data_IF_354576110280
#
_entry.id   IF_354576110280
#
_cell.length_a   1.000
_cell.length_b   1.000
_cell.length_c   1.000
_cell.angle_alpha   90.00
_cell.angle_beta   90.00
_cell.angle_gamma   90.00
#
_symmetry.space_group_name_H-M   'P 1'
#
loop_
_entity.id
_entity.type
_entity.pdbx_description
1 polymer ?
#
# COMPACT_ATOMS: atom_id res chain seq x y z
N UNK A 1 -11.63 -34.15 -3.69
CA UNK A 1 -12.05 -33.14 -3.94
C UNK A 1 -11.48 -32.27 -4.75
N UNK A 2 -12.17 -31.63 -6.01
CA UNK A 2 -11.50 -31.31 -6.95
C UNK A 2 -12.57 -29.54 -6.83
N UNK A 3 -11.82 -28.43 -6.40
CA UNK A 3 -12.44 -27.31 -6.38
C UNK A 3 -11.76 -26.32 -7.83
N UNK A 4 -12.58 -26.68 -8.78
CA UNK A 4 -11.80 -25.45 -10.22
C UNK A 4 -12.44 -24.38 -10.36
N UNK A 5 -11.59 -23.60 -10.61
CA UNK A 5 -11.29 -22.58 -10.54
C UNK A 5 -12.92 -21.39 -10.70
N UNK A 6 -13.23 -20.40 -10.53
CA UNK A 6 -14.17 -19.24 -11.01
C UNK A 6 -15.67 -19.69 -10.82
N UNK A 7 -16.30 -18.55 -9.78
CA UNK A 7 -17.58 -18.02 -9.88
C UNK A 7 -18.19 -19.13 -10.20
N UNK A 8 -18.35 -19.76 -10.17
CA UNK A 8 -19.27 -20.95 -9.94
C UNK A 8 -20.80 -21.28 -8.45
N UNK A 9 -21.49 -20.18 -7.84
CA UNK A 9 -22.35 -19.40 -7.12
C UNK A 9 -23.31 -21.37 -7.55
N UNK A 10 -23.26 -22.27 -7.10
CA UNK A 10 -24.75 -22.41 -6.21
C UNK A 10 -24.48 -24.05 -5.58
N UNK A 11 -23.85 -24.71 -5.90
CA UNK A 11 -23.45 -26.44 -5.23
C UNK A 11 -22.36 -27.03 -4.58
N UNK A 12 -21.40 -25.93 -4.02
CA UNK A 12 -20.22 -26.45 -3.07
C UNK A 12 -20.58 -26.08 -1.55
N UNK A 13 -20.13 -26.87 -0.58
CA UNK A 13 -20.71 -26.54 0.83
C UNK A 13 -19.43 -25.29 0.92
N UNK A 14 -19.75 -24.42 1.49
CA UNK A 14 -19.06 -23.35 2.00
C UNK A 14 -18.55 -23.61 3.84
N UNK A 15 -17.28 -23.69 3.60
CA UNK A 15 -16.83 -23.85 4.62
C UNK A 15 -15.80 -23.11 5.19
N UNK A 16 -16.17 -22.52 6.66
CA UNK A 16 -15.61 -21.29 7.19
C UNK A 16 -14.62 -21.64 8.17
N UNK A 17 -13.11 -21.72 7.79
CA UNK A 17 -12.22 -22.34 8.58
C UNK A 17 -11.72 -21.08 9.68
N UNK A 18 -11.48 -21.70 10.52
CA UNK A 18 -10.96 -20.48 11.85
C UNK A 18 -9.34 -21.10 12.02
N UNK A 19 -8.55 -20.30 11.53
CA UNK A 19 -6.66 -20.83 11.80
C UNK A 19 -6.67 -19.78 12.73
N UNK A 20 -5.33 -20.24 13.70
CA UNK A 20 -4.34 -19.04 14.41
C UNK A 20 -3.95 -18.53 13.42
N UNK A 21 -3.19 -18.96 12.35
CA UNK A 21 -2.49 -18.40 11.40
C UNK A 21 -4.05 -17.95 10.16
N UNK A 22 -3.87 -17.06 10.34
CA UNK A 22 -5.34 -16.36 9.46
C UNK A 22 -4.66 -15.47 8.23
N UNK A 23 -4.55 -16.06 7.05
CA UNK A 23 -4.07 -14.97 6.36
C UNK A 23 -4.64 -12.98 6.19
N UNK A 24 -4.17 -12.41 5.85
CA UNK A 24 -4.45 -11.08 5.93
C UNK A 24 -5.41 -10.24 5.36
N UNK A 25 -6.19 -11.27 5.14
CA UNK A 25 -7.83 -10.50 4.73
C UNK A 25 -8.40 -9.16 5.40
N UNK A 26 -7.96 -9.03 6.23
CA UNK A 26 -8.88 -7.46 7.43
C UNK A 26 -7.48 -6.22 6.31
N UNK A 27 -6.96 -6.15 5.78
CA UNK A 27 -6.24 -5.23 5.42
C UNK A 27 -6.82 -5.17 4.05
N UNK A 28 -7.02 -6.17 2.88
CA UNK A 28 -7.83 -6.32 1.80
C UNK A 28 -9.35 -5.33 1.99
N UNK A 29 -9.73 -5.94 2.91
CA UNK A 29 -11.30 -5.47 3.46
C UNK A 29 -10.78 -3.73 3.94
N UNK A 30 -10.06 -3.85 4.85
CA UNK A 30 -9.78 -2.23 4.68
C UNK A 30 -9.66 -1.75 3.59
N UNK A 31 -8.99 -1.83 2.87
CA UNK A 31 -8.61 -1.02 1.33
C UNK A 31 -9.66 -0.88 0.51
N UNK A 32 -10.83 -2.24 0.82
CA UNK A 32 -11.93 -1.88 -0.30
C UNK A 32 -12.85 -0.70 0.18
N UNK A 33 -12.90 -0.72 1.79
CA UNK A 33 -13.76 -0.05 2.05
C UNK A 33 -13.30 1.22 2.09
N UNK A 34 -12.25 1.53 2.07
CA UNK A 34 -11.57 3.19 1.81
C UNK A 34 -11.22 3.63 0.45
N UNK A 35 -11.42 2.44 -0.45
CA UNK A 35 -11.53 2.82 -1.36
C UNK A 35 -13.31 3.18 -2.02
N UNK A 36 -14.17 2.59 -1.33
CA UNK A 36 -15.55 3.07 -1.36
C UNK A 36 -15.84 4.40 -0.37
N UNK A 37 -15.72 4.85 0.97
CA UNK A 37 -15.37 6.08 1.15
C UNK A 37 -14.78 6.77 0.34
N UNK A 38 -13.86 6.89 -0.66
CA UNK A 38 -12.96 7.77 -1.59
C UNK A 38 -13.75 8.31 -2.58
N UNK A 39 -15.08 7.29 -2.93
CA UNK A 39 -15.42 6.87 -4.62
C UNK A 39 -15.64 8.49 -5.23
N UNK A 40 -16.38 9.51 -4.66
CA UNK A 40 -16.76 11.04 -4.76
C UNK A 40 -15.49 11.82 -5.25
N UNK A 41 -13.99 11.18 -4.81
CA UNK A 41 -13.00 12.13 -4.59
C UNK A 41 -11.90 12.08 -6.23
N UNK A 42 -12.49 10.44 -6.97
CA UNK A 42 -11.63 10.27 -7.85
C UNK A 42 -12.45 10.45 -8.87
N UNK A 43 -12.00 10.00 -10.29
CA UNK A 43 -12.77 9.58 -11.69
C UNK A 43 -13.12 8.33 -11.55
N UNK A 44 -13.91 7.96 -12.50
CA UNK A 44 -14.65 6.39 -12.29
C UNK A 44 -13.71 5.72 -12.93
N UNK A 45 -12.91 5.68 -14.09
CA UNK A 45 -12.17 4.99 -14.36
C UNK A 45 -11.15 5.25 -13.50
N UNK A 46 -10.26 6.05 -12.66
CA UNK A 46 -9.36 5.59 -11.54
C UNK A 46 -9.91 4.49 -10.65
N UNK A 47 -11.40 4.89 -10.13
CA UNK A 47 -12.00 4.05 -9.04
C UNK A 47 -12.01 2.28 -9.57
N UNK A 48 -12.69 2.49 -11.27
CA UNK A 48 -12.40 1.13 -11.56
C UNK A 48 -10.99 0.14 -11.60
N UNK A 49 -10.14 1.20 -12.18
CA UNK A 49 -8.71 0.65 -12.11
C UNK A 49 -8.13 0.41 -10.80
N UNK A 50 -8.37 0.75 -9.58
CA UNK A 50 -8.03 0.34 -8.16
C UNK A 50 -8.87 -0.62 -7.64
N UNK A 51 -10.38 -0.95 -8.02
CA UNK A 51 -10.97 -1.96 -7.41
C UNK A 51 -10.71 -3.28 -8.25
N UNK A 52 -10.40 -3.05 -9.25
CA UNK A 52 -9.76 -3.79 -10.13
C UNK A 52 -8.05 -4.84 -9.60
N UNK A 53 -7.63 -3.90 -9.09
CA UNK A 53 -6.30 -3.94 -8.87
C UNK A 53 -6.51 -4.93 -7.52
N UNK A 54 -7.44 -4.34 -6.60
CA UNK A 54 -7.78 -4.47 -5.01
C UNK A 54 -8.22 -5.78 -5.22
N UNK A 55 -9.39 -6.30 -6.02
CA UNK A 55 -9.74 -7.44 -6.23
C UNK A 55 -8.88 -8.77 -6.52
N UNK A 56 -7.94 -8.24 -7.54
CA UNK A 56 -7.18 -9.06 -8.13
C UNK A 56 -6.11 -9.57 -6.96
N UNK A 57 -5.13 -8.64 -6.08
CA UNK A 57 -4.95 -8.98 -4.67
C UNK A 57 -5.47 -9.93 -4.13
N UNK A 58 -6.92 -9.42 -3.33
CA UNK A 58 -7.79 -10.53 -2.89
C UNK A 58 -7.81 -11.84 -3.75
N UNK A 59 -7.68 -12.00 -4.88
CA UNK A 59 -8.04 -13.32 -4.94
C UNK A 59 -6.97 -14.21 -4.96
N UNK A 60 -5.51 -13.65 -5.43
CA UNK A 60 -4.68 -14.13 -5.37
C UNK A 60 -4.22 -15.03 -4.17
N UNK A 61 -4.58 -14.23 -2.75
CA UNK A 61 -4.51 -14.34 -1.21
C UNK A 61 -5.80 -15.47 -1.27
N UNK A 62 -6.73 -15.11 -1.57
CA UNK A 62 -7.94 -16.47 -1.48
C UNK A 62 -7.93 -18.02 -2.27
N UNK A 63 -6.91 -17.88 -3.26
CA UNK A 63 -6.60 -18.93 -3.77
C UNK A 63 -5.24 -19.87 -2.99
N UNK A 64 -4.39 -18.45 -3.10
CA UNK A 64 -3.55 -19.53 -2.08
C UNK A 64 -4.05 -20.13 -1.11
N UNK A 65 -5.02 -19.43 -0.03
CA UNK A 65 -5.37 -20.00 0.86
C UNK A 65 -5.87 -21.13 0.83
N UNK A 66 -6.84 -21.44 -0.44
CA UNK A 66 -7.67 -22.30 -0.57
C UNK A 66 -6.69 -23.34 -0.86
N UNK A 67 -5.85 -23.38 -1.83
CA UNK A 67 -5.22 -24.69 -2.17
C UNK A 67 -4.17 -25.02 -0.34
N UNK A 68 -4.01 -24.12 -0.22
CA UNK A 68 -3.13 -24.62 1.51
C UNK A 68 -4.03 -25.62 2.36
N UNK A 69 -5.41 -24.91 2.44
CA UNK A 69 -6.25 -26.02 3.18
C UNK A 69 -6.72 -27.17 2.24
N UNK A 70 -6.89 -26.94 1.20
CA UNK A 70 -6.82 -28.24 0.30
C UNK A 70 -6.25 -29.18 -0.06
N UNK A 71 -4.88 -29.19 0.28
CA UNK A 71 -3.74 -30.11 0.65
C UNK A 71 -3.80 -30.56 1.85
N UNK A 72 -4.05 -29.64 3.36
CA UNK A 72 -4.05 -30.01 4.30
C UNK A 72 -5.45 -31.05 4.38
N UNK A 73 -6.60 -30.81 4.33
CA UNK A 73 -7.66 -31.78 3.95
C UNK A 73 -7.14 -33.03 3.39
N UNK A 74 -6.93 -33.02 2.44
CA UNK A 74 -6.61 -33.80 1.18
C UNK A 74 -5.51 -35.07 2.39
N UNK A 75 -4.75 -34.19 2.95
CA UNK A 75 -3.93 -35.20 3.64
C UNK A 75 -4.42 -36.06 4.82
N UNK A 76 -5.43 -34.93 5.83
CA UNK A 76 -5.70 -35.36 6.87
C UNK A 76 -7.22 -36.69 6.56
N UNK A 77 -8.02 -36.69 5.08
CA UNK A 77 -8.96 -37.92 4.72
C UNK A 77 -8.03 -38.95 4.32
N UNK A 78 -6.84 -38.93 3.49
CA UNK A 78 -5.91 -39.69 3.34
C UNK A 78 -5.41 -40.86 4.40
N UNK A 79 -5.04 -40.37 5.73
CA UNK A 79 -4.64 -41.12 6.75
C UNK A 79 -5.73 -41.90 7.45
N UNK A 80 -4.82 -42.98 7.41
CA UNK A 80 -5.61 -44.49 8.24
C UNK A 80 -6.80 -44.36 9.07
N UNK A 81 -6.42 -43.78 10.36
CA UNK A 81 -6.86 -43.10 11.44
C UNK A 81 -7.32 -41.97 11.25
N UNK A 82 -7.03 -41.16 11.48
CA UNK A 82 -7.56 -39.10 11.36
C UNK A 82 -8.90 -39.10 10.18
N UNK A 83 -9.02 -40.07 9.27
CA UNK A 83 -9.76 -40.20 8.38
C UNK A 83 -11.30 -40.17 8.83
N UNK A 84 -11.29 -41.34 10.04
CA UNK A 84 -12.40 -41.80 10.56
C UNK A 84 -12.76 -41.17 12.12
N UNK A 85 -11.95 -39.84 12.06
CA UNK A 85 -12.25 -38.85 13.60
C UNK A 85 -13.48 -38.30 13.09
N UNK A 86 -14.09 -38.41 14.63
CA UNK A 86 -15.64 -37.50 14.12
C UNK A 86 -15.68 -36.09 14.22
N UNK A 87 -14.60 -35.47 14.75
CA UNK A 87 -14.84 -34.16 14.43
C UNK A 87 -14.57 -33.69 13.42
N UNK A 88 -13.63 -34.63 12.48
CA UNK A 88 -13.03 -34.01 10.82
C UNK A 88 -14.28 -34.70 10.05
N UNK A 89 -15.30 -35.28 10.24
CA UNK A 89 -16.27 -35.90 9.59
C UNK A 89 -17.73 -34.57 9.61
N UNK A 90 -17.64 -34.41 11.04
CA UNK A 90 -18.75 -33.17 11.29
C UNK A 90 -18.05 -32.28 10.83
N UNK A 91 -16.65 -31.69 10.72
CA UNK A 91 -16.58 -30.41 10.01
C UNK A 91 -16.53 -31.08 8.49
N UNK A 92 -16.36 -31.59 8.18
CA UNK A 92 -16.83 -31.85 6.47
C UNK A 92 -18.68 -31.72 6.17
N UNK A 93 -19.48 -32.62 7.11
CA UNK A 93 -20.49 -32.41 6.47
C UNK A 93 -21.39 -31.73 8.04
N UNK A 94 -21.38 -30.80 8.23
CA UNK A 94 -21.91 -29.99 9.00
C UNK A 94 -22.56 -29.39 8.27
N UNK A 95 -23.75 -28.39 7.75
CA UNK A 95 -24.23 -27.29 7.34
C UNK A 95 -24.77 -26.52 7.80
N UNK A 96 -24.63 -26.32 9.07
CA UNK A 96 -24.81 -25.00 9.84
C UNK A 96 -23.65 -24.18 10.72
N UNK A 97 -23.95 -23.28 11.13
CA UNK A 97 -22.92 -22.24 11.79
C UNK A 97 -22.45 -23.27 12.72
N UNK A 98 -20.82 -23.57 12.90
CA UNK A 98 -20.42 -24.40 14.07
C UNK A 98 -19.64 -22.98 15.06
N UNK A 99 -20.28 -23.17 15.86
CA UNK A 99 -19.93 -22.34 16.97
C UNK A 99 -18.99 -22.50 18.20
N UNK A 100 -17.97 -22.41 18.24
CA UNK A 100 -16.70 -23.18 19.37
C UNK A 100 -16.41 -22.52 20.50
N UNK A 101 -17.26 -22.84 21.33
CA UNK A 101 -17.12 -22.16 22.70
C UNK A 101 -15.22 -21.54 23.00
N UNK A 102 -15.07 -20.87 23.00
CA UNK A 102 -13.75 -20.70 23.21
C UNK A 102 -13.37 -21.24 24.54
N UNK A 103 -12.22 -21.90 24.94
CA UNK A 103 -12.03 -22.30 26.62
C UNK A 103 -11.51 -21.25 27.26
N UNK A 104 -11.97 -21.18 28.47
CA UNK A 104 -12.18 -19.67 29.40
C UNK A 104 -10.69 -19.44 29.70
N UNK A 105 -10.04 -18.67 30.49
CA UNK A 105 -8.47 -18.70 31.51
C UNK A 105 -8.39 -19.50 31.80
N UNK A 106 -9.94 -19.72 32.67
CA UNK A 106 -9.96 -21.08 34.04
C UNK A 106 -10.13 -22.65 33.41
N UNK A 107 -10.28 -22.79 32.34
CA UNK A 107 -10.13 -24.00 31.70
C UNK A 107 -8.60 -24.44 30.92
N UNK A 108 -8.40 -23.18 30.82
CA UNK A 108 -6.78 -23.41 30.06
C UNK A 108 -5.17 -23.05 31.19
N UNK A 109 -5.93 -22.69 32.05
CA UNK A 109 -5.29 -22.97 33.40
C UNK A 109 -5.65 -24.34 33.57
N UNK A 110 -6.32 -24.89 34.26
CA UNK A 110 -6.88 -26.40 34.36
C UNK A 110 -6.46 -27.20 33.93
N UNK A 111 -6.50 -27.30 32.29
CA UNK A 111 -5.46 -28.49 31.41
C UNK A 111 -3.74 -28.06 31.72
N UNK A 112 -3.50 -26.72 32.24
CA UNK A 112 -2.36 -26.62 32.67
C UNK A 112 -1.94 -27.36 34.14
N UNK A 113 -2.65 -27.41 34.73
CA UNK A 113 -2.24 -28.04 35.58
C UNK A 113 -2.55 -29.21 36.06
N UNK A 114 -3.70 -29.80 35.27
CA UNK A 114 -3.46 -31.26 35.03
C UNK A 114 -2.27 -32.41 33.63
N UNK A 115 -1.53 -31.16 33.26
CA UNK A 115 -0.59 -31.56 32.50
C UNK A 115 0.45 -31.68 33.28
N UNK A 116 0.68 -31.06 34.90
CA UNK A 116 1.62 -30.59 35.57
C UNK A 116 2.18 -31.67 36.37
N UNK A 117 0.13 -32.25 36.47
CA UNK A 117 0.45 -33.53 37.85
C UNK A 117 0.56 -35.00 37.29
N UNK A 118 1.14 -35.28 36.23
CA UNK A 118 1.65 -36.55 35.44
C UNK A 118 3.21 -36.66 35.37
N UNK A 119 3.72 -36.72 36.75
CA UNK A 119 5.07 -36.73 36.90
C UNK A 119 4.81 -38.15 37.16
N UNK A 120 5.09 -39.55 36.09
CA UNK A 120 5.48 -40.32 36.70
C UNK A 120 6.12 -41.57 35.83
N UNK A 121 6.99 -42.56 36.32
CA UNK A 121 8.11 -42.87 35.65
C UNK A 121 7.55 -43.61 34.34
N UNK A 122 8.21 -43.97 33.19
CA UNK A 122 7.95 -44.80 32.19
C UNK A 122 8.24 -44.68 30.88
N UNK A 123 9.35 -44.58 30.51
CA UNK A 123 9.83 -44.65 28.97
C UNK A 123 10.12 -42.92 28.12
N UNK A 124 11.15 -43.11 28.16
CA UNK A 124 11.86 -42.06 27.62
C UNK A 124 11.97 -42.65 26.68
N UNK A 125 10.67 -42.68 25.82
CA UNK A 125 11.41 -43.65 24.06
C UNK A 125 12.03 -42.67 23.25
N UNK A 126 12.63 -43.24 22.86
CA UNK A 126 14.52 -42.55 22.68
C UNK A 126 13.95 -42.48 20.63
N UNK A 127 12.53 -42.84 20.70
CA UNK A 127 12.58 -42.69 19.10
C UNK A 127 11.91 -41.23 19.52
N UNK A 128 10.57 -40.89 20.04
CA UNK A 128 10.04 -39.54 20.35
C UNK A 128 11.18 -38.62 20.56
N UNK A 129 12.05 -38.63 21.22
CA UNK A 129 13.23 -37.49 21.63
C UNK A 129 14.09 -37.66 20.39
N UNK A 130 13.79 -38.62 19.84
CA UNK A 130 14.53 -38.42 18.06
C UNK A 130 14.37 -37.48 17.40
N UNK A 131 12.88 -37.61 17.11
CA UNK A 131 12.04 -36.96 16.27
C UNK A 131 11.84 -36.00 16.35
N UNK A 132 11.59 -35.39 17.95
CA UNK A 132 11.46 -34.37 18.62
C UNK A 132 12.71 -33.54 18.21
N UNK A 133 13.89 -33.93 18.25
CA UNK A 133 15.19 -33.29 17.97
C UNK A 133 15.33 -32.73 16.01
N UNK A 134 14.84 -34.06 15.58
CA UNK A 134 14.46 -34.03 14.02
C UNK A 134 13.79 -32.61 13.74
N UNK A 135 12.57 -32.61 14.33
CA UNK A 135 11.60 -32.00 14.04
C UNK A 135 12.23 -30.57 14.77
N UNK A 136 12.75 -30.06 15.72
CA UNK A 136 13.43 -28.59 15.89
C UNK A 136 14.02 -28.22 15.04
N UNK A 137 14.87 -29.47 14.64
CA UNK A 137 16.01 -29.12 13.88
C UNK A 137 15.76 -28.22 12.26
N UNK A 138 14.44 -29.29 11.83
CA UNK A 138 13.72 -29.19 10.38
C UNK A 138 13.26 -27.95 10.42
N UNK A 139 12.52 -27.40 11.17
CA UNK A 139 11.82 -26.02 11.55
C UNK A 139 13.19 -24.79 11.65
N UNK A 140 13.74 -25.42 12.22
CA UNK A 140 15.12 -24.00 12.35
C UNK A 140 15.83 -23.80 10.86
N UNK A 141 15.74 -24.85 9.69
CA UNK A 141 16.55 -25.24 8.84
C UNK A 141 15.38 -24.37 7.75
N UNK A 142 14.02 -24.67 8.02
CA UNK A 142 13.11 -23.99 7.00
C UNK A 142 12.78 -22.34 7.57
N UNK A 143 13.11 -22.03 8.77
CA UNK A 143 12.82 -20.88 9.38
C UNK A 143 14.03 -20.34 8.49
N UNK A 144 15.02 -20.57 8.46
CA UNK A 144 16.21 -20.04 8.22
C UNK A 144 16.85 -20.22 6.64
N UNK A 145 15.68 -20.97 6.40
CA UNK A 145 15.69 -20.96 4.70
C UNK A 145 15.84 -20.20 4.06
N UNK A 146 17.02 -19.23 3.10
CA UNK A 146 17.76 -18.40 2.56
C UNK A 146 16.57 -17.47 1.89
N UNK A 147 15.77 -18.77 1.11
CA UNK A 147 14.62 -18.10 0.53
C UNK A 147 13.28 -17.21 0.76
N UNK A 148 13.24 -17.70 1.82
CA UNK A 148 11.77 -16.94 3.39
C UNK A 148 12.72 -15.79 3.37
N UNK A 149 13.84 -15.14 3.85
CA UNK A 149 14.73 -14.41 3.46
C UNK A 149 14.67 -13.04 2.95
N UNK A 150 15.04 -14.12 2.04
CA UNK A 150 14.64 -13.48 0.05
C UNK A 150 13.39 -12.85 -0.03
N UNK A 151 12.31 -13.83 0.53
CA UNK A 151 10.57 -13.46 0.30
C UNK A 151 10.60 -11.77 1.10
N UNK A 152 10.93 -11.91 2.54
CA UNK A 152 10.94 -11.13 3.26
C UNK A 152 11.54 -9.81 2.89
N UNK A 153 12.62 -10.31 2.59
CA UNK A 153 13.38 -8.26 1.43
C UNK A 153 12.58 -8.05 0.98
N UNK A 154 12.00 -8.66 -0.29
CA UNK A 154 11.20 -8.33 -1.31
C UNK A 154 10.16 -7.58 -0.79
N UNK A 155 9.46 -7.91 0.14
CA UNK A 155 8.55 -6.98 0.57
C UNK A 155 9.04 -5.84 1.47
N UNK A 156 10.07 -6.01 1.80
CA UNK A 156 10.88 -4.67 2.89
C UNK A 156 10.63 -3.68 1.11
N UNK A 157 11.57 -4.34 0.32
CA UNK A 157 11.84 -3.20 -0.53
C UNK A 157 10.66 -2.54 -1.95
N UNK A 158 9.59 -3.92 -1.62
CA UNK A 158 8.21 -3.18 -2.22
C UNK A 158 8.01 -2.27 -1.73
N UNK A 159 7.77 -1.99 -0.18
CA UNK A 159 7.09 -0.94 0.49
C UNK A 159 8.27 0.68 0.41
N UNK A 160 9.29 0.23 0.51
CA UNK A 160 10.58 1.66 0.21
C UNK A 160 9.68 1.98 -0.91
N UNK A 161 9.90 1.18 -2.70
CA UNK A 161 9.18 2.13 -3.70
C UNK A 161 8.02 2.25 -3.66
N UNK A 162 7.12 1.93 -3.25
CA UNK A 162 5.30 2.59 -2.61
C UNK A 162 5.97 3.82 -2.14
N UNK A 163 6.92 4.03 -1.05
CA UNK A 163 7.16 5.26 -0.15
C UNK A 163 7.58 6.30 -0.61
N UNK A 164 8.62 5.53 -1.55
CA UNK A 164 9.19 6.66 -2.79
C UNK A 164 8.33 7.27 -3.99
N UNK A 165 7.54 6.45 -4.24
CA UNK A 165 6.72 7.17 -5.68
C UNK A 165 5.59 7.74 -5.08
N UNK A 166 5.19 7.66 -3.60
CA UNK A 166 4.16 8.31 -3.26
C UNK A 166 4.79 9.99 -2.71
N UNK A 167 5.89 9.94 -1.95
CA UNK A 167 6.78 10.87 -1.85
C UNK A 167 7.01 11.74 -2.90
N UNK A 168 7.42 11.47 -4.24
CA UNK A 168 7.62 11.93 -5.23
C UNK A 168 6.00 12.60 -5.90
N UNK A 169 5.43 12.08 -5.62
CA UNK A 169 3.78 12.79 -5.87
C UNK A 169 3.50 14.01 -5.02
N UNK A 170 3.63 13.90 -3.79
CA UNK A 170 3.42 14.86 -3.32
C UNK A 170 4.12 16.37 -3.15
N UNK A 171 5.56 15.82 -3.69
CA UNK A 171 6.40 17.18 -2.93
C UNK A 171 6.98 17.62 -4.89
N UNK A 172 6.77 16.98 -5.84
CA UNK A 172 6.90 17.51 -7.06
C UNK A 172 5.69 17.63 -7.71
N UNK A 173 5.03 16.59 -8.14
CA UNK A 173 3.81 16.55 -8.95
C UNK A 173 2.74 17.47 -8.49
N UNK A 174 2.30 18.11 -6.84
CA UNK A 174 1.68 18.54 -6.64
C UNK A 174 1.52 19.90 -6.80
N UNK A 175 3.04 20.21 -6.11
CA UNK A 175 3.76 21.46 -6.48
C UNK A 175 3.60 21.84 -7.91
N UNK A 176 4.01 21.06 -8.43
CA UNK A 176 4.02 21.96 -10.35
C UNK A 176 2.65 22.25 -11.24
N UNK A 177 1.66 20.99 -10.01
CA UNK A 177 0.16 21.17 -10.70
C UNK A 177 -0.31 23.02 -10.23
N UNK A 178 -0.09 22.91 -8.92
CA UNK A 178 -0.52 23.54 -7.89
C UNK A 178 0.38 25.17 -9.06
N UNK A 179 1.54 25.30 -8.95
CA UNK A 179 2.02 26.62 -9.76
C UNK A 179 1.42 26.65 -11.39
N UNK A 180 1.49 25.58 -11.62
CA UNK A 180 0.77 24.99 -13.13
C UNK A 180 -0.64 26.41 -13.14
N UNK A 181 -1.95 26.08 -11.97
CA UNK A 181 -2.60 26.77 -11.91
C UNK A 181 -2.63 27.99 -11.57
N UNK A 182 -2.03 28.31 -10.77
CA UNK A 182 -1.39 29.86 -10.26
C UNK A 182 -0.68 30.63 -11.34
N UNK A 183 -0.16 30.09 -12.57
CA UNK A 183 0.52 30.86 -13.59
C UNK A 183 -0.55 30.85 -14.45
N UNK A 184 -1.79 29.88 -14.41
CA UNK A 184 -2.84 30.44 -15.56
C UNK A 184 -4.04 32.02 -14.77
N UNK A 185 -3.82 31.67 -13.04
CA UNK A 185 -5.00 32.68 -12.94
C UNK A 185 -3.80 33.99 -12.97
N UNK A 186 -2.34 34.24 -12.97
CA UNK A 186 -1.94 35.12 -12.90
C UNK A 186 -2.27 35.83 -14.36
N UNK A 187 -1.92 34.92 -15.67
CA UNK A 187 -2.35 35.09 -16.88
C UNK A 187 -3.49 35.96 -16.98
N UNK A 188 -4.53 35.51 -16.46
CA UNK A 188 -5.95 35.86 -16.03
C UNK A 188 -6.24 36.95 -15.85
N UNK A 189 -5.68 37.56 -14.95
CA UNK A 189 -5.24 38.61 -14.15
C UNK A 189 -4.78 40.10 -14.99
N UNK A 190 -3.57 39.16 -15.93
CA UNK A 190 -3.36 40.62 -16.81
C UNK A 190 -3.63 40.62 -18.33
N UNK A 191 -4.75 39.51 -18.51
CA UNK A 191 -5.82 39.55 -19.67
C UNK A 191 -6.95 40.88 -19.28
N UNK A 192 -7.26 40.12 -17.76
CA UNK A 192 -8.72 41.69 -17.25
C UNK A 192 -7.62 42.70 -16.75
N UNK A 193 -6.81 43.23 -16.80
CA UNK A 193 -6.03 44.00 -16.85
C UNK A 193 -6.00 44.81 -18.27
N UNK A 194 -5.58 44.27 -19.28
CA UNK A 194 -5.28 44.41 -20.51
C UNK A 194 -6.68 44.82 -20.99
N UNK A 195 -7.51 43.88 -20.64
CA UNK A 195 -9.29 44.74 -21.55
C UNK A 195 -9.32 45.68 -20.62
N UNK A 196 -9.37 45.92 -19.26
CA UNK A 196 -9.72 47.62 -18.41
C UNK A 196 -9.01 48.14 -19.43
N UNK A 197 -7.95 48.30 -19.98
CA UNK A 197 -7.22 49.07 -20.65
C UNK A 197 -7.71 49.84 -21.88
N UNK A 198 -8.00 48.80 -22.55
CA UNK A 198 -8.92 48.81 -23.65
C UNK A 198 -9.95 49.58 -23.47
N UNK A 199 -11.03 49.17 -22.55
CA UNK A 199 -11.93 49.92 -22.19
C UNK A 199 -11.96 51.74 -21.93
N UNK A 200 -10.56 51.32 -21.00
CA UNK A 200 -10.47 52.97 -20.51
C UNK A 200 -9.97 54.44 -21.66
N UNK A 201 -9.21 53.10 -23.18
CA UNK A 201 -8.90 54.11 -23.88
C UNK A 201 -10.02 54.32 -25.02
N UNK A 202 -10.65 53.71 -24.82
CA UNK A 202 -12.07 53.54 -25.65
C UNK A 202 -13.30 54.83 -25.10
N UNK A 203 -13.11 54.91 -23.74
CA UNK A 203 -13.75 55.58 -23.14
C UNK A 203 -13.07 57.21 -23.45
N UNK A 204 -11.81 57.19 -23.04
CA UNK A 204 -11.20 58.51 -23.71
C UNK A 204 -11.47 58.65 -24.75
N UNK A 205 -11.06 58.50 -25.80
CA UNK A 205 -11.64 58.55 -27.30
C UNK A 205 -12.93 59.10 -27.13
N UNK A 206 -14.35 58.36 -26.64
CA UNK A 206 -15.62 58.88 -26.72
C UNK A 206 -15.12 60.38 -25.99
N UNK A 207 -14.65 60.23 -24.93
CA UNK A 207 -14.80 61.89 -24.01
C UNK A 207 -14.44 62.79 -25.41
N UNK A 208 -13.24 62.83 -25.79
CA UNK A 208 -12.79 63.77 -26.54
C UNK A 208 -13.57 63.65 -28.04
N UNK A 209 -14.62 62.68 -28.59
CA UNK A 209 -15.48 63.41 -29.46
C UNK A 209 -16.53 63.81 -28.80
N UNK A 210 -17.00 63.40 -27.59
CA UNK A 210 -18.34 64.50 -27.05
C UNK A 210 -17.88 65.91 -27.00
N UNK A 211 -16.40 66.15 -26.40
CA UNK A 211 -15.96 67.45 -26.37
C UNK A 211 -15.77 68.36 -27.63
N UNK A 212 -15.32 67.57 -29.08
CA UNK A 212 -15.35 68.09 -30.19
C UNK A 212 -16.32 68.96 -30.82
N UNK A 213 -17.50 67.81 -30.14
CA UNK A 213 -19.23 68.12 -30.72
C UNK A 213 -20.19 68.85 -29.45
N UNK A 214 -19.64 69.08 -28.44
CA UNK A 214 -19.83 70.29 -27.25
C UNK A 214 -21.22 69.43 -27.09
N UNK A 215 -21.28 68.06 -26.84
CA UNK A 215 -22.54 67.26 -26.76
C UNK A 215 -22.89 66.33 -25.68
N UNK A 216 -23.29 66.19 -24.87
CA UNK A 216 -22.75 64.82 -23.74
C UNK A 216 -21.75 64.51 -23.35
N UNK A 217 -21.02 65.65 -22.68
CA UNK A 217 -19.70 66.41 -22.22
C UNK A 217 -19.74 65.24 -21.34
N UNK A 218 -20.81 65.42 -19.60
CA UNK A 218 -20.48 65.27 -19.18
C UNK A 218 -20.85 63.45 -18.82
N UNK A 219 -21.80 63.27 -19.60
CA UNK A 219 -22.26 62.07 -19.29
C UNK A 219 -20.49 60.72 -19.69
N UNK A 220 -20.23 61.56 -20.74
CA UNK A 220 -18.59 60.64 -21.31
C UNK A 220 -17.75 60.67 -20.50
N UNK A 221 -17.36 61.61 -19.55
CA UNK A 221 -16.91 62.48 -18.33
C UNK A 221 -16.71 61.15 -17.22
N UNK A 222 -18.00 61.19 -17.25
CA UNK A 222 -18.18 60.13 -15.93
C UNK A 222 -18.27 59.10 -16.22
N UNK A 223 -18.20 58.37 -17.31
CA UNK A 223 -18.12 57.27 -17.89
C UNK A 223 -16.21 56.53 -17.67
N UNK A 224 -15.37 57.79 -18.90
CA UNK A 224 -14.52 57.87 -18.33
C UNK A 224 -13.50 57.44 -17.20
N UNK A 225 -14.13 58.47 -15.79
CA UNK A 225 -13.55 58.52 -14.77
C UNK A 225 -13.50 56.72 -14.25
N UNK A 226 -15.05 56.54 -14.38
CA UNK A 226 -15.38 55.20 -14.27
C UNK A 226 -14.65 54.24 -14.50
N UNK A 227 -13.97 53.96 -16.04
CA UNK A 227 -13.34 52.98 -16.54
C UNK A 227 -11.77 53.33 -16.54
N UNK A 228 -11.19 54.77 -15.98
CA UNK A 228 -9.99 54.93 -15.20
C UNK A 228 -9.74 54.54 -13.65
N UNK A 229 -10.81 54.76 -12.91
CA UNK A 229 -10.73 54.36 -12.13
C UNK A 229 -10.91 52.71 -11.10
N UNK A 230 -11.45 51.81 -12.13
CA UNK A 230 -11.38 50.71 -12.17
C UNK A 230 -10.38 49.53 -12.76
N UNK A 231 -9.47 51.00 -14.04
CA UNK A 231 -8.28 49.91 -14.55
C UNK A 231 -7.12 50.36 -13.65
N UNK A 232 -7.15 51.69 -12.87
CA UNK A 232 -5.78 51.77 -11.29
C UNK A 232 -5.78 50.82 -10.57
N UNK A 233 -7.12 50.66 -10.16
CA UNK A 233 -7.52 49.62 -9.13
C UNK A 233 -6.91 47.96 -9.49
N UNK A 234 -7.03 47.64 -10.29
CA UNK A 234 -6.61 46.48 -11.34
C UNK A 234 -5.83 46.31 -11.60
N UNK A 235 -4.61 47.43 -11.62
CA UNK A 235 -3.42 47.38 -12.18
C UNK A 235 -2.37 47.31 -10.63
N UNK A 236 -2.73 48.61 -9.99
CA UNK A 236 -2.12 48.46 -8.75
C UNK A 236 -2.41 46.83 -7.89
N UNK A 237 -3.39 46.53 -7.91
CA UNK A 237 -3.79 44.78 -6.97
C UNK A 237 -2.93 43.96 -7.86
N UNK A 238 -2.89 44.02 -9.51
CA UNK A 238 -2.17 42.84 -10.12
C UNK A 238 -0.53 43.25 -10.23
N UNK A 239 -0.10 44.47 -10.00
CA UNK A 239 1.12 44.89 -9.46
C UNK A 239 1.99 43.65 -8.23
N UNK A 240 1.12 43.89 -7.16
CA UNK A 240 0.95 43.57 -5.94
C UNK A 240 0.96 41.87 -5.95
N UNK A 241 0.20 41.33 -6.78
CA UNK A 241 0.05 39.86 -6.94
C UNK A 241 1.27 39.59 -7.32
N UNK A 242 1.40 40.37 -8.80
CA UNK A 242 2.62 39.38 -9.42
C UNK A 242 4.01 39.65 -8.47
N UNK A 243 4.44 40.51 -7.64
CA UNK A 243 5.12 40.49 -7.16
C UNK A 243 5.41 38.96 -5.84
N UNK A 244 4.34 39.76 -5.70
CA UNK A 244 4.22 38.05 -4.44
C UNK A 244 4.22 36.91 -4.87
N UNK A 245 3.11 36.51 -6.33
CA UNK A 245 3.88 35.35 -6.93
C UNK A 245 4.89 34.96 -7.13
N UNK A 246 5.92 35.84 -7.21
CA UNK A 246 7.58 35.29 -7.62
C UNK A 246 8.19 35.58 -6.64
N UNK A 247 8.12 35.83 -5.86
CA UNK A 247 8.66 35.64 -4.08
C UNK A 247 8.36 34.47 -3.86
N UNK A 248 7.08 34.14 -3.71
CA UNK A 248 6.18 32.88 -3.17
C UNK A 248 6.71 31.51 -3.97
N UNK A 249 6.39 31.71 -5.24
CA UNK A 249 7.02 30.98 -6.18
C UNK A 249 8.84 30.75 -5.93
N UNK A 250 9.43 31.03 -6.03
CA UNK A 250 11.00 30.83 -5.70
C UNK A 250 11.45 30.11 -4.33
N UNK A 251 10.35 30.73 -3.44
CA UNK A 251 10.88 29.98 -2.05
C UNK A 251 9.71 28.79 -1.85
N UNK A 252 9.04 28.49 -2.99
CA UNK A 252 8.32 27.00 -2.62
C UNK A 252 8.99 25.98 -3.36
N UNK A 253 9.18 26.20 -4.51
CA UNK A 253 10.11 25.56 -5.14
C UNK A 253 11.72 25.10 -4.75
N UNK A 254 12.20 26.39 -4.48
CA UNK A 254 13.49 26.08 -3.33
C UNK A 254 13.24 25.01 -2.09
N UNK A 255 12.27 25.08 -0.91
CA UNK A 255 12.45 24.22 -0.32
C UNK A 255 11.79 22.74 -0.54
N UNK A 256 10.73 22.70 -1.85
CA UNK A 256 10.46 21.83 -2.44
C UNK A 256 11.58 20.57 -2.78
N UNK A 257 12.49 21.52 -3.71
CA UNK A 257 13.49 20.98 -4.14
C UNK A 257 14.85 20.23 -3.22
N UNK A 258 15.02 20.69 -2.00
CA UNK A 258 15.73 20.44 -0.94
C UNK A 258 15.01 19.07 -0.24
N UNK A 259 13.77 19.49 0.28
CA UNK A 259 12.82 17.94 1.10
C UNK A 259 13.29 17.37 -0.04
N UNK A 260 13.02 17.00 -1.12
CA UNK A 260 12.70 15.68 -2.36
C UNK A 260 14.48 15.28 -2.30
N UNK A 261 15.38 16.42 -2.18
CA UNK A 261 16.69 15.90 -2.32
C UNK A 261 17.19 15.11 -1.03
N UNK A 262 16.55 15.20 0.04
CA UNK A 262 16.70 15.06 0.85
C UNK A 262 16.21 13.18 1.34
N UNK A 263 14.69 13.02 0.87
CA UNK A 263 13.57 11.87 0.55
C UNK A 263 14.68 11.53 -0.52
N UNK A 264 14.92 11.31 -1.66
CA UNK A 264 15.93 10.46 -2.54
C UNK A 264 17.08 10.11 -1.65
N UNK A 265 17.66 10.76 -0.81
CA UNK A 265 19.28 10.09 -0.45
C UNK A 265 18.53 9.23 0.94
N UNK A 266 17.48 9.49 1.76
CA UNK A 266 16.86 8.43 2.69
C UNK A 266 16.63 7.38 2.04
N UNK A 267 15.75 7.10 0.95
CA UNK A 267 15.17 5.99 -0.09
C UNK A 267 16.25 5.00 -0.65
N UNK A 268 17.51 6.28 -1.56
CA UNK A 268 18.53 5.69 -1.70
C UNK A 268 19.26 4.49 -0.61
N UNK A 269 19.60 4.84 0.94
CA UNK A 269 20.04 4.68 1.91
C UNK A 269 19.38 3.45 2.36
N UNK A 270 17.64 3.85 2.37
CA UNK A 270 17.03 2.53 2.57
C UNK A 270 17.21 1.07 1.93
N UNK A 271 17.07 1.81 0.32
CA UNK A 271 17.26 0.13 -0.52
C UNK A 271 18.83 -0.65 -0.37
N UNK A 272 19.75 0.57 -0.41
CA UNK A 272 21.33 0.21 -0.27
C UNK A 272 21.43 -0.90 0.96
N UNK A 273 20.49 -0.64 2.09
CA UNK A 273 20.64 -1.21 3.33
C UNK A 273 20.20 -2.32 3.05
N UNK A 274 18.81 -2.67 2.21
CA UNK A 274 17.98 -3.71 2.11
C UNK A 274 19.07 -4.93 1.23
N UNK A 275 19.95 -3.98 0.34
CA UNK A 275 20.62 -4.84 -0.59
C UNK A 275 21.80 -5.52 -0.15
N UNK A 276 22.58 -4.34 1.17
CA UNK A 276 23.42 -5.81 2.03
C UNK A 276 22.99 -6.90 2.76
N UNK A 277 21.99 -6.42 3.06
CA UNK A 277 20.80 -7.59 4.04
C UNK A 277 21.39 -8.64 3.15
N UNK A 278 20.46 -8.61 1.97
CA UNK A 278 20.72 -9.61 0.54
C UNK A 278 21.54 -10.36 0.46
N UNK A 279 22.83 -9.72 0.09
CA UNK A 279 24.21 -9.97 -0.23
C UNK A 279 24.88 -10.71 1.51
N UNK A 280 24.79 -10.16 2.13
CA UNK A 280 25.19 -11.23 3.85
C UNK A 280 24.44 -12.34 3.48
N UNK A 281 23.30 -12.56 3.89
CA UNK A 281 22.27 -13.97 3.55
C UNK A 281 22.60 -14.26 2.34
N UNK A 282 22.79 -14.29 1.58
CA UNK A 282 23.15 -14.96 0.17
C UNK A 282 24.75 -15.28 0.68
N UNK A 283 25.92 -14.69 1.18
CA UNK A 283 26.99 -15.26 1.08
C UNK A 283 27.15 -16.23 2.69
N UNK A 284 26.32 -15.80 3.77
CA UNK A 284 26.23 -17.21 4.65
C UNK A 284 25.44 -18.12 3.91
N UNK A 285 23.90 -18.30 3.15
CA UNK A 285 23.79 -19.56 2.47
C UNK A 285 25.06 -20.11 2.00
N UNK A 286 25.43 -19.24 0.71
CA UNK A 286 26.65 -20.28 0.18
C UNK A 286 27.68 -20.53 0.77
N UNK A 287 28.29 -19.99 2.02
CA UNK A 287 29.14 -21.02 2.89
C UNK A 287 28.67 -22.20 3.59
N UNK A 288 27.83 -22.21 4.06
CA UNK A 288 27.05 -22.86 4.86
C UNK A 288 26.52 -24.31 3.69
N UNK A 289 26.52 -24.00 2.50
CA UNK A 289 26.29 -25.01 1.55
C UNK A 289 27.34 -25.61 1.02
N UNK A 290 28.60 -25.06 0.96
CA UNK A 290 29.69 -25.25 1.14
C UNK A 290 30.81 -26.36 2.09
N UNK A 291 30.08 -25.53 3.03
CA UNK A 291 30.76 -26.35 4.32
C UNK A 291 30.16 -27.92 4.41
N UNK A 292 28.97 -28.21 4.02
CA UNK A 292 27.87 -29.23 4.08
C UNK A 292 28.17 -29.50 3.71
N UNK A 293 28.50 -29.42 2.34
CA UNK A 293 29.21 -30.58 0.91
C UNK A 293 31.10 -30.91 1.06
N UNK A 294 31.83 -29.85 2.05
CA UNK A 294 32.80 -30.30 2.39
C UNK A 294 32.79 -31.63 3.11
N UNK A 295 31.93 -31.55 4.48
CA UNK A 295 31.75 -32.62 5.52
C UNK A 295 31.40 -33.74 4.98
N UNK A 296 30.13 -33.73 4.06
CA UNK A 296 29.89 -34.99 3.21
C UNK A 296 31.18 -35.78 2.40
N UNK A 297 32.13 -35.16 1.79
CA UNK A 297 33.33 -35.67 0.83
C UNK A 297 34.25 -35.92 2.08
N UNK A 298 34.54 -35.23 3.13
CA UNK A 298 35.06 -36.02 4.20
C UNK A 298 34.66 -37.38 4.78
N UNK A 299 33.00 -37.08 4.89
CA UNK A 299 32.82 -38.61 5.84
C UNK A 299 32.62 -40.18 4.83
N UNK A 300 32.56 -39.54 3.29
CA UNK A 300 32.92 -40.28 2.48
C UNK A 300 34.01 -40.91 2.36
N UNK A 301 34.96 -40.31 2.74
CA UNK A 301 36.44 -41.01 2.36
C UNK A 301 37.04 -41.69 3.82
N UNK A 302 36.15 -41.46 5.20
CA UNK A 302 36.72 -42.12 6.42
C UNK A 302 35.83 -43.68 5.94
N UNK A 303 35.30 -43.94 5.55
CA UNK A 303 34.16 -44.90 5.21
C UNK A 303 34.53 -45.75 4.35
N UNK A 304 35.02 -45.97 3.32
CA UNK A 304 36.37 -46.40 2.71
C UNK A 304 37.81 -46.59 3.08
#
# INVERSE_FOLDING_TARGET
VDISDALSERDKVKFTVHTKVKPDFDASREKLQKLGEGEGSMTKEEFTKMKQELEAEYLAIFKKTVAMHEVFLCRVAAHPILRQDLNFHVFLEYNQDLSVRGKNKKEKLEDFFKNMVKSADGDVDDFFEHERTFLLEYHNRVKDAFFLRVSELFDKTRKIEARVSADEDLKLSDLLKYYLRESQAAKDLLYRRSRSLVDYENANKALDKARAKNKDVLQAETSQQLCCQKFEKISESAKQELIDFKTRRVAAFRKNLVELAELELKHAKAITQASLELIVSLSLWLVRRLQGTSRRNQASKCSD
#
